data_IF_567090601136
#
_entry.id   IF_567090601136
#
_cell.length_a   1.000
_cell.length_b   1.000
_cell.length_c   1.000
_cell.angle_alpha   90.00
_cell.angle_beta   90.00
_cell.angle_gamma   90.00
#
_symmetry.space_group_name_H-M   'P 1'
#
loop_
_entity.id
_entity.type
_entity.pdbx_description
1 polymer ?
#
# COMPACT_ATOMS: atom_id res chain seq x y z
N UNK A 1 12.45 -29.35 20.25
CA UNK A 1 12.80 -28.73 19.35
C UNK A 1 12.62 -27.39 19.06
N UNK A 2 14.10 -26.34 18.89
CA UNK A 2 14.16 -24.81 18.94
C UNK A 2 13.27 -24.41 17.70
N UNK A 3 12.11 -23.79 17.64
CA UNK A 3 12.11 -23.07 16.16
C UNK A 3 12.79 -21.88 15.87
N UNK A 4 13.82 -21.75 14.83
CA UNK A 4 14.91 -20.73 14.81
C UNK A 4 14.38 -20.01 13.41
N UNK A 5 13.99 -18.93 13.91
CA UNK A 5 13.12 -17.94 12.01
C UNK A 5 14.46 -17.38 11.59
N UNK A 6 14.62 -17.29 10.33
CA UNK A 6 15.37 -16.76 9.39
C UNK A 6 14.96 -16.64 8.19
N UNK A 7 16.20 -16.12 7.48
CA UNK A 7 16.01 -15.53 6.00
C UNK A 7 16.35 -17.66 5.25
N UNK A 8 15.36 -17.99 4.85
CA UNK A 8 15.59 -19.10 3.75
C UNK A 8 15.60 -18.70 2.22
N UNK A 9 17.33 -18.87 1.64
CA UNK A 9 17.74 -18.00 0.59
C UNK A 9 17.36 -18.96 -0.65
N UNK A 10 17.15 -20.29 -0.13
CA UNK A 10 16.67 -21.48 -1.30
C UNK A 10 15.68 -21.29 -1.30
N UNK A 11 14.49 -21.16 -0.40
CA UNK A 11 13.26 -20.98 -0.49
C UNK A 11 12.85 -19.64 -1.27
N UNK A 12 13.32 -18.31 -1.17
CA UNK A 12 13.24 -17.48 -2.07
C UNK A 12 13.37 -17.55 -3.46
N UNK A 13 14.91 -18.29 -4.03
CA UNK A 13 15.00 -18.59 -5.29
C UNK A 13 14.43 -19.03 -5.92
N UNK A 14 13.90 -20.71 -5.31
CA UNK A 14 12.52 -21.01 -5.54
C UNK A 14 11.31 -20.48 -6.33
N UNK A 15 11.07 -19.43 -5.15
CA UNK A 15 9.97 -18.95 -5.83
C UNK A 15 10.15 -17.38 -6.89
N UNK A 16 11.01 -16.61 -6.48
CA UNK A 16 11.41 -15.48 -7.26
C UNK A 16 12.57 -15.56 -8.23
N UNK A 17 13.24 -16.68 -8.24
CA UNK A 17 14.51 -16.64 -9.27
C UNK A 17 14.26 -16.78 -10.93
N UNK A 18 14.31 -15.67 -11.80
CA UNK A 18 13.71 -15.92 -13.28
C UNK A 18 13.98 -17.33 -13.88
N UNK A 19 15.23 -17.84 -13.55
CA UNK A 19 15.70 -19.21 -14.38
C UNK A 19 14.90 -20.50 -13.65
N UNK A 20 14.57 -20.68 -12.37
CA UNK A 20 13.55 -21.59 -11.90
C UNK A 20 12.12 -21.18 -11.58
N UNK A 21 11.65 -19.80 -12.17
CA UNK A 21 10.25 -19.56 -12.51
C UNK A 21 9.51 -19.03 -14.02
N UNK A 22 10.89 -19.64 -14.46
CA UNK A 22 10.23 -19.18 -15.85
C UNK A 22 10.04 -17.91 -16.00
N UNK A 23 10.60 -16.96 -15.70
CA UNK A 23 10.26 -15.67 -15.65
C UNK A 23 8.97 -14.92 -14.61
N UNK A 24 8.63 -16.57 -14.20
CA UNK A 24 6.99 -15.21 -13.41
C UNK A 24 7.67 -15.01 -11.83
N UNK A 25 8.93 -15.37 -11.56
CA UNK A 25 9.37 -14.57 -9.84
C UNK A 25 9.05 -12.99 -10.28
N UNK A 26 10.28 -12.85 -11.26
CA UNK A 26 10.46 -11.14 -11.42
C UNK A 26 9.22 -10.23 -11.66
N UNK A 27 8.08 -11.61 -12.65
CA UNK A 27 7.09 -10.79 -12.88
C UNK A 27 5.72 -10.48 -11.51
N UNK A 28 5.97 -11.51 -10.91
CA UNK A 28 5.30 -11.32 -9.49
C UNK A 28 5.97 -10.19 -8.49
N UNK A 29 7.49 -10.02 -8.67
CA UNK A 29 8.05 -9.50 -7.89
C UNK A 29 7.89 -7.55 -8.55
N UNK A 30 7.59 -7.30 -9.34
CA UNK A 30 6.95 -6.32 -10.72
C UNK A 30 5.85 -6.13 -10.00
N UNK A 31 4.92 -7.15 -9.95
CA UNK A 31 3.45 -7.05 -9.27
C UNK A 31 3.31 -6.09 -8.10
N UNK A 32 4.32 -6.97 -6.63
CA UNK A 32 4.03 -6.74 -5.73
C UNK A 32 5.07 -5.02 -5.38
N UNK A 33 5.68 -4.62 -6.35
CA UNK A 33 6.22 -3.26 -6.75
C UNK A 33 4.78 -2.18 -7.17
N UNK A 34 4.05 -3.05 -7.71
CA UNK A 34 2.70 -2.24 -8.53
C UNK A 34 2.05 -1.63 -7.31
N UNK A 35 1.44 -3.16 -6.64
CA UNK A 35 0.46 -2.95 -5.34
C UNK A 35 1.19 -1.94 -4.07
N UNK A 36 2.38 -1.82 -3.98
CA UNK A 36 2.73 -1.20 -3.17
C UNK A 36 2.74 0.16 -3.33
N UNK A 37 3.00 0.62 -4.60
CA UNK A 37 2.94 2.23 -5.48
C UNK A 37 1.56 2.56 -5.21
N UNK A 38 0.52 1.45 -6.04
CA UNK A 38 -1.01 1.98 -5.75
C UNK A 38 -1.76 2.32 -3.91
N UNK A 39 -0.65 1.49 -2.75
CA UNK A 39 -0.86 1.56 -2.03
C UNK A 39 -0.04 2.81 -0.87
N UNK A 40 0.62 3.35 -1.70
CA UNK A 40 1.15 4.67 -0.86
C UNK A 40 0.92 5.13 -1.99
N UNK A 41 -0.10 5.55 -3.05
CA UNK A 41 -0.68 6.72 -3.43
C UNK A 41 -1.88 6.74 -2.88
N UNK A 42 -2.77 5.69 -2.24
CA UNK A 42 -3.77 5.91 -1.14
C UNK A 42 -3.59 6.39 -0.24
N UNK A 43 -2.48 6.38 0.32
CA UNK A 43 -1.40 6.66 1.81
C UNK A 43 -1.37 8.36 1.49
N UNK A 44 -0.73 8.56 0.64
CA UNK A 44 -0.30 10.57 0.23
C UNK A 44 -1.72 10.85 0.03
N UNK A 45 -2.85 10.11 -0.51
CA UNK A 45 -4.21 10.84 -0.61
C UNK A 45 -5.17 10.99 0.59
N UNK A 46 -4.51 10.29 1.35
CA UNK A 46 -5.17 10.50 2.71
C UNK A 46 -4.99 11.58 3.75
N UNK A 47 -3.70 11.86 3.47
CA UNK A 47 -3.58 13.40 4.40
C UNK A 47 -4.23 13.93 4.55
N UNK A 48 -5.18 14.76 4.00
CA UNK A 48 -5.75 16.28 3.99
C UNK A 48 -6.81 15.66 5.08
N UNK A 49 -7.33 14.53 5.34
CA UNK A 49 -8.09 13.77 6.00
C UNK A 49 -7.25 13.48 7.69
N UNK A 50 -6.60 13.08 7.62
CA UNK A 50 -5.75 13.14 9.09
C UNK A 50 -5.22 14.73 9.68
N UNK A 51 -5.01 15.91 8.40
CA UNK A 51 -4.29 17.01 8.99
C UNK A 51 -5.28 17.75 9.75
N UNK A 52 -6.87 17.33 9.81
CA UNK A 52 -7.99 18.03 10.46
C UNK A 52 -7.58 18.10 11.84
N UNK A 53 -7.67 19.11 12.72
CA UNK A 53 -7.77 18.86 14.01
C UNK A 53 -8.94 17.96 14.82
N UNK A 54 -10.10 18.20 14.22
CA UNK A 54 -11.22 17.33 14.90
C UNK A 54 -10.72 16.04 15.01
N UNK A 55 -10.00 15.32 13.48
CA UNK A 55 -9.63 14.09 13.57
C UNK A 55 -8.97 13.80 14.37
N UNK A 56 -9.24 12.51 15.84
CA UNK A 56 -7.79 12.15 17.11
C UNK A 56 -8.33 10.46 16.89
N UNK A 57 -6.82 10.03 17.36
CA UNK A 57 -6.89 9.07 17.58
C UNK A 57 -7.23 8.77 19.43
N UNK A 58 -7.93 7.43 19.50
CA UNK A 58 -8.62 7.01 20.48
C UNK A 58 -8.16 5.66 21.11
N UNK A 59 -7.28 5.35 21.78
CA UNK A 59 -6.81 5.00 22.29
C UNK A 59 -7.24 4.32 24.17
N UNK A 60 -7.23 6.00 24.15
CA UNK A 60 -7.48 6.39 25.80
C UNK A 60 -6.51 6.93 26.69
N UNK A 61 -5.22 6.79 25.94
CA UNK A 61 -4.09 7.93 26.40
C UNK A 61 -4.19 9.06 25.27
N UNK A 62 -4.56 10.03 25.73
CA UNK A 62 -4.23 11.44 24.98
C UNK A 62 -3.04 11.93 24.72
N UNK A 63 -1.99 11.71 25.77
CA UNK A 63 -0.84 11.94 25.05
C UNK A 63 -0.27 11.16 23.72
N UNK A 64 -0.54 9.88 24.50
CA UNK A 64 0.08 8.96 23.52
C UNK A 64 -0.75 9.02 21.89
N UNK A 65 -1.73 9.30 22.06
CA UNK A 65 -2.78 9.65 20.77
C UNK A 65 -2.07 11.04 19.69
N UNK A 66 -1.66 11.55 20.59
CA UNK A 66 -1.20 12.84 20.08
C UNK A 66 -0.27 12.74 19.60
N UNK A 67 0.81 11.60 19.97
CA UNK A 67 2.29 11.80 19.49
C UNK A 67 2.02 10.77 18.19
N UNK A 68 1.11 9.75 18.68
CA UNK A 68 1.19 8.53 17.24
C UNK A 68 0.58 9.49 16.47
N UNK A 69 -0.29 10.55 16.24
CA UNK A 69 -1.26 10.72 15.03
C UNK A 69 0.36 11.99 14.37
N UNK A 70 0.92 12.23 15.43
CA UNK A 70 2.23 13.31 14.91
C UNK A 70 3.03 12.41 13.69
N UNK A 71 3.60 11.71 14.44
CA UNK A 71 4.00 10.14 13.48
C UNK A 71 3.58 9.90 12.67
N UNK A 72 2.27 9.57 12.23
CA UNK A 72 1.28 9.52 11.31
C UNK A 72 1.10 10.04 10.35
N UNK A 73 1.45 11.40 10.51
CA UNK A 73 1.33 12.46 9.60
C UNK A 73 2.43 13.06 9.20
N UNK A 74 3.77 12.27 9.64
CA UNK A 74 5.10 12.32 8.94
C UNK A 74 5.07 11.75 8.02
N UNK A 75 4.94 10.18 8.29
CA UNK A 75 5.04 9.04 7.26
C UNK A 75 3.79 9.64 6.02
N UNK A 76 2.41 10.58 6.40
CA UNK A 76 2.03 10.68 5.50
C UNK A 76 2.52 11.78 4.35
N UNK A 77 3.07 12.47 4.99
CA UNK A 77 3.97 13.58 4.06
C UNK A 77 5.17 13.22 3.12
N UNK A 78 6.14 12.40 4.13
CA UNK A 78 6.87 11.51 3.15
C UNK A 78 6.29 10.70 2.02
N UNK A 79 5.37 9.85 2.23
CA UNK A 79 4.64 9.71 1.54
C UNK A 79 4.28 10.18 0.13
N UNK A 80 3.62 11.68 0.76
CA UNK A 80 3.12 12.35 -0.92
C UNK A 80 4.42 13.19 -1.29
N UNK A 81 6.03 13.54 -0.57
CA UNK A 81 6.77 14.17 -0.98
C UNK A 81 7.27 13.24 -1.99
N UNK A 82 7.32 11.74 -2.40
CA UNK A 82 7.49 10.66 -3.23
C UNK A 82 7.21 11.08 -4.11
N UNK A 83 8.36 11.38 -5.37
CA UNK A 83 8.24 12.17 -6.87
C UNK A 83 7.33 11.00 -7.42
N UNK A 84 6.18 10.31 -7.53
CA UNK A 84 5.50 9.36 -7.77
C UNK A 84 5.03 9.87 -9.50
N UNK A 85 5.74 9.35 -10.73
CA UNK A 85 6.07 9.90 -12.26
C UNK A 85 4.81 8.87 -12.51
N UNK A 86 3.46 8.33 -11.90
CA UNK A 86 2.72 7.64 -12.04
C UNK A 86 1.76 8.51 -13.24
N UNK A 87 1.30 8.30 -14.54
CA UNK A 87 0.96 8.54 -15.52
C UNK A 87 -0.83 8.05 -14.61
N UNK A 88 -1.74 8.79 -14.25
CA UNK A 88 -3.01 8.32 -13.57
C UNK A 88 -3.98 8.43 -14.59
N UNK A 89 -3.26 8.63 -16.35
CA UNK A 89 -4.13 8.58 -17.48
C UNK A 89 -3.89 6.75 -18.07
N UNK A 90 -2.59 6.40 -17.62
CA UNK A 90 -2.68 5.04 -17.52
C UNK A 90 -2.93 3.81 -16.82
N UNK A 91 -3.78 4.15 -15.81
CA UNK A 91 -4.56 3.19 -14.56
C UNK A 91 -5.65 3.86 -14.09
N UNK A 92 -5.79 4.59 -14.59
CA UNK A 92 -7.42 5.79 -14.32
C UNK A 92 -8.24 6.54 -15.52
N UNK A 93 -7.53 6.39 -16.68
CA UNK A 93 -8.48 7.11 -17.59
C UNK A 93 -9.27 5.57 -17.42
N UNK A 94 -11.15 6.41 -17.20
CA UNK A 94 -11.89 5.72 -17.60
C UNK A 94 -12.84 6.60 -17.22
N UNK A 95 -13.98 7.20 -18.08
CA UNK A 95 -15.49 7.50 -17.94
C UNK A 95 -15.97 7.13 -16.60
N UNK A 96 -16.15 8.40 -15.89
CA UNK A 96 -16.78 8.38 -14.48
C UNK A 96 -18.19 7.26 -14.26
N UNK A 97 -18.22 6.48 -15.12
CA UNK A 97 -19.58 5.69 -15.01
C UNK A 97 -18.39 4.54 -14.70
N UNK A 98 -17.37 4.05 -15.38
CA UNK A 98 -16.76 3.09 -15.39
C UNK A 98 -15.74 2.67 -14.14
N UNK A 99 -15.33 4.20 -13.97
CA UNK A 99 -14.52 4.19 -12.33
C UNK A 99 -15.12 3.99 -11.06
N UNK A 100 -16.89 3.90 -11.34
CA UNK A 100 -17.99 3.77 -10.35
C UNK A 100 -18.51 2.62 -10.62
N UNK A 101 -18.31 2.06 -11.38
CA UNK A 101 -18.47 -0.14 -11.52
C UNK A 101 -17.38 -0.57 -11.03
N UNK A 102 -15.83 0.01 -11.22
CA UNK A 102 -14.88 -0.47 -10.36
C UNK A 102 -14.87 -0.19 -8.68
N UNK A 103 -15.47 0.99 -8.43
CA UNK A 103 -15.51 0.75 -7.28
C UNK A 103 -16.54 0.35 -6.49
N UNK A 104 -17.34 -0.01 -6.68
CA UNK A 104 -18.83 -1.28 -6.57
C UNK A 104 -18.12 -2.58 -6.53
N UNK A 105 -17.14 -2.88 -7.47
CA UNK A 105 -17.24 -4.46 -7.44
C UNK A 105 -15.65 -4.72 -6.77
N UNK A 106 -15.00 -3.81 -6.64
CA UNK A 106 -13.82 -3.83 -5.68
C UNK A 106 -14.36 -4.42 -4.37
N UNK A 107 -14.76 -3.72 -4.07
CA UNK A 107 -15.64 -3.73 -2.65
C UNK A 107 -16.70 -5.31 -2.29
N UNK A 108 -17.09 -5.66 -3.52
CA UNK A 108 -17.76 -7.05 -3.58
C UNK A 108 -16.80 -8.23 -3.48
N UNK A 109 -15.28 -7.99 -3.48
CA UNK A 109 -14.27 -9.07 -3.43
C UNK A 109 -13.75 -9.24 -1.96
N UNK A 110 -13.96 -8.39 -1.11
CA UNK A 110 -13.39 -8.02 0.23
C UNK A 110 -14.88 -8.67 1.06
N UNK A 111 -15.98 -8.78 0.37
CA UNK A 111 -16.86 -8.77 1.71
C UNK A 111 -17.48 -10.64 1.43
N UNK A 112 -16.87 -11.01 0.12
CA UNK A 112 -17.18 -12.64 0.22
C UNK A 112 -15.70 -13.38 0.14
#
# INVERSE_FOLDING_TARGET
MNKIWGHNITEFQIRFDATQTQNEGPRRLKNLYFIYLIELRAISKVLPFFERQSYLLYTGNKTQDLKTKELLLDILRDAKDFPLHFDENSLFAGDKKQADRLKVRSLAIWIL
#
